data_IF_855468123291
#
_entry.id   IF_855468123291
#
_cell.length_a   1.000
_cell.length_b   1.000
_cell.length_c   1.000
_cell.angle_alpha   90.00
_cell.angle_beta   90.00
_cell.angle_gamma   90.00
#
_symmetry.space_group_name_H-M   'P 1'
#
loop_
_entity.id
_entity.type
_entity.pdbx_description
1 polymer ?
#
# COMPACT_ATOMS: atom_id res chain seq x y z
N UNK A 1 -13.08 15.67 5.50
CA UNK A 1 -13.17 14.17 6.09
C UNK A 1 -12.82 13.39 5.14
N UNK A 2 -10.96 13.38 5.75
CA UNK A 2 -10.13 12.61 4.36
C UNK A 2 -10.64 10.88 4.82
N UNK A 3 -10.93 10.35 3.65
CA UNK A 3 -11.05 9.12 3.74
C UNK A 3 -9.68 8.43 4.17
N UNK A 4 -9.86 8.02 5.39
CA UNK A 4 -8.55 7.35 5.99
C UNK A 4 -8.32 6.41 5.98
N UNK A 5 -8.47 5.46 4.54
CA UNK A 5 -8.33 4.12 3.79
C UNK A 5 -8.21 4.18 2.21
N UNK A 6 -7.63 3.25 1.77
CA UNK A 6 -7.51 3.18 0.03
C UNK A 6 -8.54 1.70 -0.07
N UNK A 7 -9.51 1.61 -0.88
CA UNK A 7 -9.81 0.32 -0.97
C UNK A 7 -9.35 0.58 -2.18
N UNK A 8 -9.29 -0.98 -2.80
CA UNK A 8 -8.63 -1.74 -3.82
C UNK A 8 -9.36 -2.23 -4.42
N UNK A 9 -10.22 -2.70 -5.23
CA UNK A 9 -10.77 -3.61 -6.43
C UNK A 9 -10.10 -4.17 -7.36
N UNK A 10 -9.57 -5.34 -7.59
CA UNK A 10 -8.84 -5.76 -8.09
C UNK A 10 -9.54 -7.13 -8.93
N UNK A 11 -9.81 -7.35 -10.62
CA UNK A 11 -10.20 -8.49 -10.80
C UNK A 11 -8.96 -9.21 -11.36
N UNK A 12 -8.31 -10.14 -10.66
CA UNK A 12 -7.92 -11.13 -11.37
C UNK A 12 -7.68 -11.82 -12.74
N UNK A 13 -6.92 -11.57 -13.69
CA UNK A 13 -7.37 -12.55 -15.19
C UNK A 13 -7.42 -14.21 -14.83
N UNK A 14 -6.78 -15.16 -13.48
CA UNK A 14 -6.92 -16.19 -13.67
C UNK A 14 -8.33 -16.30 -12.95
N UNK A 15 -8.74 -16.24 -12.17
CA UNK A 15 -9.97 -16.15 -11.44
C UNK A 15 -11.51 -15.35 -11.67
N UNK A 16 -11.83 -14.28 -12.00
CA UNK A 16 -12.58 -13.81 -12.40
C UNK A 16 -13.68 -13.55 -11.11
N UNK A 17 -13.07 -13.11 -10.28
CA UNK A 17 -13.04 -12.58 -9.04
C UNK A 17 -12.86 -11.89 -8.16
N UNK A 18 -13.77 -10.75 -8.11
CA UNK A 18 -13.03 -9.37 -7.47
C UNK A 18 -12.22 -9.45 -6.36
N UNK A 19 -11.20 -9.47 -6.14
CA UNK A 19 -10.61 -9.19 -4.58
C UNK A 19 -10.39 -8.12 -4.27
N UNK A 20 -10.78 -7.76 -2.76
CA UNK A 20 -10.72 -6.70 -2.23
C UNK A 20 -9.73 -6.26 -1.42
N UNK A 21 -8.77 -5.37 -1.39
CA UNK A 21 -7.66 -5.00 -0.75
C UNK A 21 -8.13 -3.39 0.24
N UNK A 22 -7.76 -3.32 1.49
CA UNK A 22 -8.02 -2.19 2.32
C UNK A 22 -6.54 -1.83 2.69
N UNK A 23 -6.42 -0.45 1.87
CA UNK A 23 -5.20 0.44 2.53
C UNK A 23 -5.03 1.53 3.60
N UNK A 24 -4.48 1.13 4.69
CA UNK A 24 -4.34 1.65 6.22
C UNK A 24 -3.16 2.52 5.67
N UNK A 25 -3.24 3.84 6.13
CA UNK A 25 -1.82 4.92 6.22
C UNK A 25 -1.65 5.40 4.54
N UNK A 26 -2.38 4.94 3.84
CA UNK A 26 -2.37 6.02 2.30
C UNK A 26 -2.37 7.10 2.68
N UNK A 27 -3.39 7.76 2.66
CA UNK A 27 -3.11 9.24 2.89
C UNK A 27 -1.72 9.78 3.46
N UNK A 28 -1.03 9.54 4.38
CA UNK A 28 0.23 9.25 5.43
C UNK A 28 0.83 9.45 4.12
N UNK A 29 1.22 7.87 2.99
CA UNK A 29 2.35 7.67 2.29
C UNK A 29 2.12 9.14 1.00
N UNK A 30 0.75 9.25 0.86
CA UNK A 30 0.50 10.19 -0.25
C UNK A 30 1.38 11.74 0.64
N UNK A 31 1.46 12.46 1.78
CA UNK A 31 1.05 13.17 2.47
C UNK A 31 3.46 13.65 2.49
N UNK A 32 3.98 12.12 3.10
CA UNK A 32 5.62 11.50 2.71
C UNK A 32 5.93 11.79 1.53
N UNK A 33 4.97 11.17 0.57
CA UNK A 33 5.68 11.61 -1.06
C UNK A 33 5.50 12.85 -1.29
N UNK A 34 4.59 13.82 -0.97
CA UNK A 34 4.35 15.19 -1.81
C UNK A 34 5.00 15.98 -0.90
N UNK A 35 5.90 15.82 0.43
CA UNK A 35 6.99 15.70 0.94
C UNK A 35 8.35 15.95 0.68
N UNK A 36 8.61 14.98 -0.09
CA UNK A 36 9.98 13.93 -0.96
C UNK A 36 10.23 14.46 -2.37
N UNK A 37 9.24 14.12 -3.34
CA UNK A 37 9.04 14.17 -4.31
C UNK A 37 8.89 15.43 -5.17
N UNK A 38 9.32 15.56 -6.09
CA UNK A 38 8.81 17.17 -7.19
C UNK A 38 7.72 16.45 -7.63
N UNK A 39 6.49 17.31 -7.58
CA UNK A 39 4.85 17.19 -7.90
C UNK A 39 5.10 17.46 -9.50
N UNK A 40 5.93 18.04 -10.17
CA UNK A 40 6.04 17.53 -11.49
C UNK A 40 6.47 16.07 -12.27
N UNK A 41 6.67 15.50 -11.60
CA UNK A 41 6.75 13.94 -12.28
C UNK A 41 5.69 13.13 -11.57
N UNK A 42 4.59 13.83 -11.09
CA UNK A 42 3.93 13.06 -10.06
C UNK A 42 2.54 12.22 -11.46
N UNK A 43 2.99 12.64 -13.05
CA UNK A 43 2.00 11.83 -13.80
C UNK A 43 2.99 10.51 -14.89
N UNK A 44 4.72 10.70 -13.72
CA UNK A 44 5.25 9.76 -15.04
C UNK A 44 4.97 8.43 -14.44
N UNK A 45 5.22 6.89 -15.18
CA UNK A 45 5.12 5.71 -14.81
C UNK A 45 5.99 5.00 -13.43
N UNK A 46 7.44 5.69 -13.40
CA UNK A 46 8.20 5.37 -12.35
C UNK A 46 7.51 6.38 -10.88
N UNK A 47 6.96 7.24 -10.87
CA UNK A 47 6.24 7.77 -10.03
C UNK A 47 5.98 7.10 -8.75
N UNK A 48 6.26 7.17 -7.52
CA UNK A 48 6.41 6.14 -6.31
C UNK A 48 4.59 5.42 -6.34
N UNK A 49 3.80 6.61 -6.09
CA UNK A 49 2.11 6.27 -6.53
C UNK A 49 1.83 5.67 -7.26
N UNK A 50 2.35 5.41 -8.62
CA UNK A 50 1.94 4.52 -9.81
C UNK A 50 2.93 3.45 -9.57
N UNK A 51 3.76 3.41 -9.25
CA UNK A 51 4.93 1.85 -8.55
C UNK A 51 4.27 1.16 -7.74
N UNK A 52 3.62 2.02 -6.60
CA UNK A 52 2.49 1.39 -5.32
C UNK A 52 1.53 0.75 -6.39
N UNK A 53 0.81 1.15 -7.27
CA UNK A 53 -0.41 0.30 -7.55
C UNK A 53 -0.39 -0.45 -8.68
N UNK A 54 0.85 -0.64 -9.56
CA UNK A 54 1.33 -1.30 -10.43
C UNK A 54 2.21 -2.65 -9.41
N UNK A 55 2.53 -2.58 -8.08
CA UNK A 55 3.10 -3.50 -7.10
C UNK A 55 1.64 -4.44 -6.39
N UNK A 56 1.18 -3.42 -6.29
CA UNK A 56 -0.32 -4.15 -6.08
C UNK A 56 -0.95 -5.22 -6.81
N UNK A 57 -1.30 -4.88 -8.03
CA UNK A 57 -1.91 -5.62 -8.87
C UNK A 57 -1.05 -6.62 -9.30
N UNK A 58 0.73 -6.93 -8.81
CA UNK A 58 0.91 -8.17 -9.09
C UNK A 58 0.65 -8.88 -7.76
N UNK A 59 0.91 -8.51 -6.83
CA UNK A 59 0.80 -9.30 -5.44
C UNK A 59 -0.95 -9.33 -5.79
N UNK A 60 -2.05 -8.85 -5.56
CA UNK A 60 -3.06 -9.22 -5.94
C UNK A 60 -3.35 -10.61 -6.93
N UNK A 61 -2.34 -10.73 -8.04
CA UNK A 61 -2.91 -11.70 -9.10
C UNK A 61 -1.75 -12.65 -8.27
N UNK A 62 -0.63 -12.56 -7.66
CA UNK A 62 -0.49 -13.71 -7.45
C UNK A 62 -1.31 -14.27 -5.78
N UNK A 63 -1.85 -13.48 -5.14
CA UNK A 63 -2.77 -13.67 -3.61
C UNK A 63 -3.84 -14.95 -4.74
N UNK A 64 -4.67 -14.61 -5.86
CA UNK A 64 -5.67 -15.03 -6.61
C UNK A 64 -5.45 -16.54 -6.99
N UNK A 65 -3.48 -16.71 -7.34
CA UNK A 65 -3.26 -17.98 -7.71
C UNK A 65 -2.38 -19.01 -6.08
N UNK A 66 -2.71 -18.44 -5.03
CA UNK A 66 -2.21 -18.87 -4.16
C UNK A 66 -0.68 -19.04 -3.78
N UNK A 67 0.14 -18.57 -4.46
CA UNK A 67 1.68 -17.64 -4.67
C UNK A 67 1.97 -16.91 -3.36
N UNK A 68 1.24 -16.27 -3.38
CA UNK A 68 1.39 -15.10 -2.03
C UNK A 68 1.55 -15.73 -0.53
N UNK A 69 2.74 -15.22 -0.23
CA UNK A 69 3.18 -15.89 1.29
C UNK A 69 2.56 -14.32 1.89
N UNK A 70 1.93 -14.64 2.80
CA UNK A 70 1.61 -13.60 4.05
C UNK A 70 2.26 -13.62 5.14
N UNK A 71 2.29 -12.79 6.27
CA UNK A 71 2.92 -10.81 5.92
C UNK A 71 3.87 -11.25 5.04
N UNK A 72 3.54 -10.57 4.04
CA UNK A 72 4.65 -9.99 3.15
C UNK A 72 5.19 -8.06 3.34
N UNK A 73 6.76 -7.90 3.41
CA UNK A 73 6.53 -6.47 3.07
C UNK A 73 7.33 -6.38 1.81
N UNK A 74 6.86 -5.14 1.05
CA UNK A 74 7.40 -4.35 -0.21
C UNK A 74 7.80 -3.04 0.20
N UNK A 75 8.55 -2.66 -0.98
CA UNK A 75 8.56 -1.07 -0.46
C UNK A 75 8.73 -0.44 -2.73
N UNK A 76 8.41 0.67 -2.06
CA UNK A 76 8.61 1.34 -3.35
C UNK A 76 10.33 2.52 -3.49
N UNK A 77 10.72 2.53 -4.21
CA UNK A 77 11.62 3.70 -3.70
C UNK A 77 11.36 5.47 -5.13
N UNK A 78 12.12 6.40 -4.04
CA UNK A 78 11.68 7.50 -4.76
C UNK A 78 12.82 7.65 -6.14
N UNK A 79 12.44 7.64 -7.25
CA UNK A 79 14.23 7.84 -8.43
C UNK A 79 14.60 9.12 -7.85
N UNK A 80 16.15 9.17 -8.04
CA UNK A 80 16.93 10.14 -7.26
C UNK A 80 16.10 11.68 -8.74
N UNK A 81 16.19 11.52 -9.59
CA UNK A 81 15.83 12.65 -10.40
C UNK A 81 14.16 13.21 -9.80
N UNK A 82 13.58 12.67 -9.35
CA UNK A 82 12.33 13.10 -8.87
C UNK A 82 12.61 13.81 -7.53
N UNK A 83 13.46 13.54 -6.76
CA UNK A 83 13.56 13.93 -4.94
C UNK A 83 14.02 15.45 -4.95
N UNK A 84 12.75 16.16 -4.39
CA UNK A 84 12.47 17.35 -3.97
C UNK A 84 13.99 17.99 -3.40
N UNK A 85 14.56 16.69 -2.45
CA UNK A 85 15.80 17.20 -1.45
C UNK A 85 16.70 16.05 -1.96
N UNK A 86 17.27 17.24 -2.41
CA UNK A 86 18.96 17.06 -3.64
C UNK A 86 19.98 16.14 -2.17
N UNK A 87 19.81 14.84 -2.94
CA UNK A 87 20.98 14.25 -2.43
C UNK A 87 20.01 13.28 -1.47
N UNK A 88 19.13 13.25 -0.77
CA UNK A 88 18.41 11.86 -0.30
C UNK A 88 17.61 11.46 -1.27
N UNK A 89 17.69 9.83 -0.94
CA UNK A 89 16.52 9.10 -1.33
C UNK A 89 15.85 8.64 -0.54
N UNK A 90 14.58 8.46 -0.93
CA UNK A 90 13.42 7.96 -0.18
C UNK A 90 12.91 6.82 -0.73
N UNK A 91 12.36 5.56 0.80
CA UNK A 91 12.08 4.29 0.39
C UNK A 91 10.29 4.38 1.28
N UNK A 92 9.38 4.19 0.97
CA UNK A 92 8.78 3.81 1.31
C UNK A 92 8.20 2.14 1.09
N UNK A 93 7.74 1.90 2.68
CA UNK A 93 7.71 0.32 3.13
C UNK A 93 6.02 0.41 3.28
N UNK A 94 5.62 -1.18 2.69
CA UNK A 94 4.24 -1.30 3.11
C UNK A 94 4.28 -2.37 3.82
N UNK A 95 3.34 -3.52 4.03
CA UNK A 95 3.05 -4.58 4.66
C UNK A 95 1.68 -5.12 4.51
N UNK A 96 1.66 -6.06 3.74
CA UNK A 96 0.62 -7.04 3.70
C UNK A 96 0.47 -8.40 4.32
N UNK A 97 -0.73 -8.55 4.67
CA UNK A 97 -1.29 -9.10 5.66
C UNK A 97 -2.60 -9.24 5.17
N UNK A 98 -2.85 -10.89 5.45
CA UNK A 98 -4.48 -11.75 5.50
C UNK A 98 -5.03 -10.90 6.51
N UNK A 99 -6.39 -11.38 7.14
CA UNK A 99 -7.41 -10.69 8.33
C UNK A 99 -6.39 -11.17 9.59
N UNK A 100 -5.95 -12.64 9.28
CA UNK A 100 -5.73 -13.50 10.46
C UNK A 100 -4.91 -12.61 11.36
N UNK A 101 -3.73 -12.60 10.47
CA UNK A 101 -2.76 -11.66 10.97
C UNK A 101 -2.90 -10.57 11.55
N UNK A 102 -3.55 -9.61 10.57
CA UNK A 102 -4.37 -8.28 11.02
C UNK A 102 -5.43 -8.25 12.29
N UNK A 103 -5.73 -8.76 12.55
CA UNK A 103 -6.74 -9.41 13.85
C UNK A 103 -5.71 -9.43 14.80
N UNK A 104 -4.02 -9.97 14.81
CA UNK A 104 -3.71 -9.68 15.94
C UNK A 104 -3.12 -8.38 16.05
N UNK A 105 -2.29 -8.28 14.95
CA UNK A 105 -1.70 -6.77 15.17
C UNK A 105 -2.56 -5.57 15.31
N UNK A 106 -3.74 -5.53 14.85
CA UNK A 106 -5.30 -4.50 14.65
C UNK A 106 -4.96 -3.32 15.34
N UNK A 107 -5.04 -3.81 17.02
CA UNK A 107 -4.94 -3.49 18.30
C UNK A 107 -3.98 -2.09 18.10
N UNK A 108 -2.57 -2.54 17.61
CA UNK A 108 -1.14 -1.28 17.12
C UNK A 108 -1.53 -0.20 16.90
N UNK A 109 -2.45 -0.55 15.47
CA UNK A 109 -2.84 1.02 14.78
C UNK A 109 -3.75 1.24 15.30
N UNK A 110 -3.87 2.53 15.58
CA UNK A 110 -5.04 4.04 15.93
C UNK A 110 -5.69 3.93 14.98
N UNK A 111 -6.64 3.03 14.51
CA UNK A 111 -7.78 2.83 13.35
C UNK A 111 -9.44 3.13 13.67
N UNK A 112 -9.80 3.80 13.27
CA UNK A 112 -11.96 3.80 13.18
C UNK A 112 -12.15 2.50 13.72
N UNK A 113 -12.78 2.26 14.40
CA UNK A 113 -13.55 0.80 14.71
C UNK A 113 -14.44 0.47 13.12
N UNK A 114 -14.55 1.26 12.59
CA UNK A 114 -15.90 0.84 11.36
C UNK A 114 -14.91 0.09 10.25
N UNK A 115 -13.44 1.49 10.40
CA UNK A 115 -12.49 0.41 9.09
C UNK A 115 -11.91 -0.41 9.48
N UNK A 116 -11.46 -0.40 10.93
CA UNK A 116 -10.96 -1.77 11.83
C UNK A 116 -12.39 -2.90 11.34
N UNK A 117 -13.46 -2.73 11.39
CA UNK A 117 -14.35 -3.73 11.01
C UNK A 117 -14.82 -4.10 9.19
N UNK A 118 -14.46 -3.33 8.28
CA UNK A 118 -14.42 -3.45 7.21
C UNK A 118 -12.78 -4.24 6.78
N UNK A 119 -11.86 -3.95 7.39
CA UNK A 119 -10.58 -4.91 7.33
C UNK A 119 -10.82 -6.30 8.28
N UNK A 120 -11.32 -6.35 8.71
CA UNK A 120 -12.03 -7.92 9.25
C UNK A 120 -13.00 -8.28 8.37
N UNK A 121 -13.96 -7.86 7.71
CA UNK A 121 -14.99 -8.84 6.70
C UNK A 121 -13.91 -9.65 6.41
N UNK A 122 -15.61 -10.08 5.67
CA UNK A 122 -15.44 -11.84 5.12
C UNK A 122 -14.73 -11.44 3.84
N UNK A 123 -15.61 -9.83 3.09
CA UNK A 123 -15.64 -9.77 1.94
C UNK A 123 -14.30 -9.13 1.60
N UNK A 124 -13.12 -8.69 2.92
CA UNK A 124 -12.13 -8.27 2.16
C UNK A 124 -10.78 -9.37 1.97
N UNK A 125 -10.24 -9.80 1.31
CA UNK A 125 -9.21 -10.91 0.82
C UNK A 125 -7.72 -10.19 1.63
N UNK A 126 -7.20 -9.11 1.36
CA UNK A 126 -6.15 -8.35 2.27
C UNK A 126 -6.48 -7.27 2.39
N UNK A 127 -4.65 -6.79 3.41
CA UNK A 127 -4.83 -5.63 4.02
C UNK A 127 -3.42 -5.15 3.75
N UNK A 128 -2.66 -4.28 3.47
CA UNK A 128 -2.26 -2.99 3.06
C UNK A 128 -1.81 -2.28 4.29
N UNK A 129 -0.92 -2.08 5.19
CA UNK A 129 -0.49 -0.89 5.73
C UNK A 129 0.85 -0.36 5.38
N UNK A 130 0.80 1.12 4.99
CA UNK A 130 1.64 2.15 5.00
C UNK A 130 2.55 2.00 6.26
N UNK A 131 3.58 1.43 6.20
CA UNK A 131 4.97 1.25 7.63
C UNK A 131 5.66 2.43 7.75
N UNK A 132 6.06 3.25 6.91
CA UNK A 132 6.11 4.50 6.69
C UNK A 132 7.42 4.96 5.98
N UNK A 133 8.34 5.82 5.90
CA UNK A 133 9.77 6.21 4.56
C UNK A 133 10.68 5.98 5.56
N UNK A 134 11.80 5.76 4.77
CA UNK A 134 12.84 5.85 5.63
C UNK A 134 14.11 6.61 4.31
N UNK A 135 15.03 7.50 4.67
CA UNK A 135 15.41 8.28 3.62
C UNK A 135 17.02 6.84 3.60
N UNK A 136 17.39 6.63 2.88
CA UNK A 136 18.32 5.92 2.13
C UNK A 136 19.67 6.98 1.00
N UNK A 137 20.40 6.69 2.40
CA UNK A 137 22.03 7.83 2.27
C UNK A 137 22.16 8.84 2.98
#
# INVERSE_FOLDING_TARGET
MIMGYLEIHYEPECTGSVLTCIGLGYGKFLSDLAFTADSEYKQDDDYPETLFHERMSDLLEDLAEDYLEMPLLFSVELPVHMANLLGCLFRYTFLVMDREHFRQVCREYEIDKDIARKCLSRDTDCIVVYTGMTRIG
#
